data_IF_519572917808
#
_entry.id   IF_519572917808
#
_cell.length_a   1.000
_cell.length_b   1.000
_cell.length_c   1.000
_cell.angle_alpha   90.00
_cell.angle_beta   90.00
_cell.angle_gamma   90.00
#
_symmetry.space_group_name_H-M   'P 1'
#
loop_
_entity.id
_entity.type
_entity.pdbx_description
1 polymer ?
#
# COMPACT_ATOMS: atom_id res chain seq x y z
N UNK A 1 -14.51 -32.33 26.21
CA UNK A 1 -15.03 -31.43 25.34
C UNK A 1 -13.32 -30.43 25.31
N UNK A 2 -12.68 -30.82 23.81
CA UNK A 2 -11.12 -29.97 23.77
C UNK A 2 -11.87 -28.79 22.86
N UNK A 3 -11.77 -28.09 23.60
CA UNK A 3 -12.29 -26.84 23.00
C UNK A 3 -11.06 -26.02 21.65
N UNK A 4 -11.22 -26.37 20.40
CA UNK A 4 -10.23 -26.11 20.16
C UNK A 4 -10.34 -24.21 20.02
N UNK A 5 -9.58 -23.37 20.33
CA UNK A 5 -9.24 -22.35 20.52
C UNK A 5 -9.02 -21.76 19.06
N UNK A 6 -10.30 -21.04 18.40
CA UNK A 6 -10.68 -20.89 17.06
C UNK A 6 -9.61 -19.41 16.93
N UNK A 7 -8.02 -19.75 16.97
CA UNK A 7 -7.03 -18.61 16.72
C UNK A 7 -7.66 -17.80 16.07
N UNK A 8 -7.74 -16.50 16.13
CA UNK A 8 -8.44 -15.13 15.50
C UNK A 8 -7.76 -15.12 14.74
N UNK A 9 -8.24 -15.03 13.28
CA UNK A 9 -7.21 -14.16 12.15
C UNK A 9 -6.53 -13.30 13.24
N UNK A 10 -4.99 -13.63 12.84
CA UNK A 10 -4.22 -12.61 13.45
C UNK A 10 -3.62 -11.31 12.15
N UNK A 11 -4.66 -11.50 11.37
CA UNK A 11 -4.23 -11.16 10.19
C UNK A 11 -5.21 -9.65 10.14
N UNK A 12 -5.01 -8.05 9.24
CA UNK A 12 -6.51 -7.12 9.16
C UNK A 12 -5.88 -6.75 7.90
N UNK A 13 -6.24 -6.14 6.97
CA UNK A 13 -6.19 -4.61 6.14
C UNK A 13 -5.63 -3.61 6.43
N UNK A 14 -4.91 -3.21 6.05
CA UNK A 14 -4.39 -1.43 5.81
C UNK A 14 -4.53 -1.05 4.74
N UNK A 15 -5.58 -0.34 4.10
CA UNK A 15 -5.50 0.66 2.95
C UNK A 15 -5.26 2.36 2.72
N UNK A 16 -4.87 2.01 1.73
CA UNK A 16 -4.33 3.77 1.76
C UNK A 16 -4.82 4.23 0.58
N UNK A 17 -4.87 5.62 -0.04
CA UNK A 17 -5.14 5.38 -1.42
C UNK A 17 -4.68 7.46 -2.10
N UNK A 18 -4.26 7.38 -3.43
CA UNK A 18 -3.37 8.61 -3.85
C UNK A 18 -4.16 8.78 -4.83
N UNK A 19 -4.45 9.92 -5.09
CA UNK A 19 -4.66 10.59 -6.64
C UNK A 19 -3.25 11.08 -7.57
N UNK A 20 -3.44 10.14 -9.00
CA UNK A 20 -2.84 9.80 -9.65
C UNK A 20 -2.62 11.26 -10.72
N UNK A 21 -2.68 12.21 -10.76
CA UNK A 21 -2.87 13.68 -11.53
C UNK A 21 -1.91 14.13 -12.63
N UNK A 22 -2.09 15.22 -13.02
CA UNK A 22 -1.20 16.14 -13.75
C UNK A 22 -1.36 17.56 -13.12
N UNK A 23 -0.79 18.33 -12.72
CA UNK A 23 -0.94 19.82 -12.50
C UNK A 23 0.19 20.48 -13.49
N UNK A 24 -0.04 21.36 -14.17
CA UNK A 24 0.39 22.02 -15.34
C UNK A 24 1.33 21.09 -16.07
N UNK A 25 1.21 19.95 -16.46
CA UNK A 25 1.16 19.32 -17.19
C UNK A 25 2.64 18.16 -16.68
N UNK A 26 2.54 18.24 -15.89
CA UNK A 26 3.95 17.47 -14.44
C UNK A 26 2.94 16.54 -13.94
N UNK A 27 3.72 15.02 -13.77
CA UNK A 27 3.09 14.23 -12.52
C UNK A 27 2.91 14.92 -12.06
N UNK A 28 1.84 14.36 -10.99
CA UNK A 28 1.63 14.83 -9.44
C UNK A 28 0.97 13.78 -8.93
N UNK A 29 1.25 13.30 -7.80
CA UNK A 29 0.95 12.63 -6.43
C UNK A 29 0.41 13.54 -5.24
N UNK A 30 -0.98 13.15 -5.94
CA UNK A 30 -2.21 13.98 -4.65
C UNK A 30 -2.17 12.81 -3.02
N UNK A 31 -2.21 13.49 -1.72
CA UNK A 31 -1.37 14.75 -1.56
C UNK A 31 0.03 14.27 -1.73
N UNK A 32 1.08 16.05 -1.77
CA UNK A 32 2.21 16.16 -2.36
C UNK A 32 3.04 15.23 -1.81
N UNK A 33 4.28 14.55 -2.30
CA UNK A 33 5.50 13.65 -2.04
C UNK A 33 6.50 14.18 -1.91
N UNK A 34 7.29 14.00 -1.57
CA UNK A 34 8.73 14.40 -1.98
C UNK A 34 9.12 13.78 -2.38
N UNK A 35 9.34 12.55 -2.38
CA UNK A 35 10.37 11.25 -2.94
C UNK A 35 9.45 10.53 -4.19
N UNK A 36 8.04 11.11 -4.71
CA UNK A 36 7.53 10.21 -5.87
C UNK A 36 7.63 9.09 -5.52
N UNK A 37 7.06 8.39 -4.04
CA UNK A 37 7.21 7.69 -3.50
C UNK A 37 5.60 7.03 -2.90
N UNK A 38 4.82 6.28 -3.01
CA UNK A 38 3.46 6.11 -1.83
C UNK A 38 4.28 5.31 -0.81
N UNK A 39 3.46 5.59 0.24
CA UNK A 39 3.78 4.10 0.92
C UNK A 39 2.59 3.40 1.91
N UNK A 40 2.56 2.21 2.17
CA UNK A 40 1.16 1.87 3.08
C UNK A 40 2.56 0.77 3.96
N UNK A 41 1.91 1.30 5.28
CA UNK A 41 2.61 0.29 6.74
C UNK A 41 1.31 -0.28 7.45
N UNK A 42 1.50 -1.25 8.06
CA UNK A 42 0.75 -1.93 9.17
C UNK A 42 1.14 -1.02 10.38
N UNK A 43 -0.26 -1.15 11.49
CA UNK A 43 0.00 -0.68 12.96
C UNK A 43 1.14 -0.96 13.25
N UNK A 44 1.73 0.20 14.10
CA UNK A 44 2.84 0.05 15.47
C UNK A 44 4.14 -1.22 14.98
N UNK A 45 4.29 -2.09 14.92
CA UNK A 45 5.29 -3.32 14.96
C UNK A 45 4.96 -4.52 14.09
N UNK A 46 3.37 -4.42 13.61
CA UNK A 46 3.24 -5.19 12.96
C UNK A 46 3.76 -5.97 11.44
N UNK A 47 3.43 -6.75 11.09
CA UNK A 47 4.23 -7.45 10.04
C UNK A 47 3.62 -7.78 9.14
N UNK A 48 3.67 -6.82 7.82
CA UNK A 48 3.25 -7.14 6.41
C UNK A 48 3.41 -8.37 6.11
N UNK A 49 2.31 -9.54 5.33
CA UNK A 49 2.16 -10.29 5.17
C UNK A 49 2.16 -10.57 3.55
N UNK A 50 1.61 -9.86 2.55
CA UNK A 50 0.81 -9.67 1.35
C UNK A 50 0.31 -8.21 1.50
N UNK A 51 0.27 -7.35 0.49
CA UNK A 51 -0.55 -6.65 -0.06
C UNK A 51 -0.63 -6.49 -2.03
N UNK A 52 -2.00 -5.65 -2.52
CA UNK A 52 -2.24 -5.20 -4.18
C UNK A 52 -2.26 -4.19 -4.28
N UNK A 53 -2.65 -3.81 -5.43
CA UNK A 53 -3.04 -2.58 -6.11
C UNK A 53 -4.32 -2.69 -6.91
N UNK A 54 -5.70 -1.83 -6.59
CA UNK A 54 -6.73 -1.92 -6.81
C UNK A 54 -6.11 -1.85 -9.09
N UNK A 55 -5.03 -1.58 -9.22
CA UNK A 55 -4.99 -1.60 -10.67
C UNK A 55 -3.51 -1.51 -11.05
N UNK A 56 -2.82 -2.71 -11.32
CA UNK A 56 -1.39 -3.03 -11.46
C UNK A 56 -0.72 -2.16 -12.41
N UNK A 57 -1.19 -1.87 -13.30
CA UNK A 57 -0.62 -0.88 -14.49
C UNK A 57 -0.40 0.39 -13.97
N UNK A 58 -0.85 0.67 -12.72
CA UNK A 58 -0.21 1.83 -11.69
C UNK A 58 0.79 1.52 -10.89
N UNK A 59 1.01 0.87 -10.99
CA UNK A 59 2.68 0.27 -10.23
C UNK A 59 3.55 0.14 -11.43
N UNK A 60 4.81 1.47 -11.18
CA UNK A 60 5.89 1.48 -11.97
C UNK A 60 7.02 0.87 -11.57
N UNK A 61 7.28 0.79 -9.95
CA UNK A 61 7.84 0.16 -9.20
C UNK A 61 7.00 -0.48 -7.76
N UNK A 62 7.99 -1.41 -7.29
CA UNK A 62 7.69 -1.79 -5.68
C UNK A 62 8.56 -2.53 -5.09
N UNK A 63 8.73 -2.44 -3.81
CA UNK A 63 9.45 -3.18 -2.68
C UNK A 63 8.95 -2.78 -1.36
N UNK A 64 9.49 -3.93 -0.50
CA UNK A 64 9.04 -4.13 0.83
C UNK A 64 10.08 -3.20 1.81
N UNK A 65 9.45 -2.72 2.44
CA UNK A 65 10.09 -2.06 3.43
C UNK A 65 11.39 -2.81 4.26
N UNK A 66 12.50 -3.03 4.44
CA UNK A 66 13.35 -3.61 5.23
C UNK A 66 13.14 -4.11 6.41
N UNK A 67 12.32 -3.30 7.33
CA UNK A 67 11.26 -3.74 8.72
C UNK A 67 10.68 -4.61 8.81
N UNK A 68 10.10 -5.13 7.45
CA UNK A 68 9.06 -5.95 7.02
C UNK A 68 7.49 -5.27 7.49
N UNK A 69 7.49 -3.61 7.76
CA UNK A 69 6.17 -3.37 8.32
C UNK A 69 5.33 -3.32 6.99
N UNK A 70 5.55 -2.61 5.99
CA UNK A 70 4.77 -2.14 4.72
C UNK A 70 5.61 -2.23 3.24
N UNK A 71 5.15 -1.98 2.63
CA UNK A 71 5.32 -1.81 1.01
C UNK A 71 5.79 0.04 0.24
N UNK A 72 6.55 -0.12 -0.13
CA UNK A 72 6.91 1.11 -1.10
C UNK A 72 6.84 0.86 -2.36
N UNK A 73 5.72 1.93 -3.07
CA UNK A 73 5.22 1.85 -4.56
C UNK A 73 5.37 2.96 -5.66
N UNK A 74 6.20 2.89 -5.97
CA UNK A 74 6.62 4.34 -7.24
C UNK A 74 5.02 3.99 -8.27
N UNK A 75 4.38 4.93 -8.61
CA UNK A 75 3.39 5.21 -9.32
C UNK A 75 3.57 5.32 -10.92
N UNK A 76 3.00 5.07 -11.25
CA UNK A 76 3.38 4.81 -12.76
C UNK A 76 1.70 5.50 -13.10
N UNK A 77 2.27 6.24 -14.29
CA UNK A 77 0.83 7.18 -14.76
C UNK A 77 0.60 7.41 -16.43
N UNK A 78 -0.57 6.94 -16.64
CA UNK A 78 -0.92 6.68 -17.84
C UNK A 78 -0.96 7.86 -18.81
N UNK A 79 -1.01 9.13 -18.20
CA UNK A 79 -1.64 10.29 -18.74
C UNK A 79 -2.73 10.76 -18.63
N UNK A 80 -3.46 10.23 -17.51
CA UNK A 80 -5.43 10.35 -17.08
C UNK A 80 -5.12 10.76 -15.65
N UNK A 81 -5.83 11.30 -15.21
CA UNK A 81 -6.21 11.48 -13.65
C UNK A 81 -6.96 10.15 -13.03
N UNK A 82 -6.24 9.66 -12.11
CA UNK A 82 -6.78 7.97 -11.53
C UNK A 82 -5.99 7.96 -10.12
N UNK A 83 -6.99 6.87 -9.68
CA UNK A 83 -6.34 6.45 -8.52
C UNK A 83 -5.94 5.73 -8.03
N UNK A 84 -5.01 5.51 -7.59
CA UNK A 84 -4.18 4.16 -7.47
C UNK A 84 -4.21 3.87 -5.79
N UNK A 85 -5.08 2.91 -5.64
CA UNK A 85 -5.17 2.16 -4.11
C UNK A 85 -4.15 0.85 -3.56
N UNK A 86 -4.05 0.85 -2.15
CA UNK A 86 -2.90 -0.12 -2.08
C UNK A 86 -3.50 -0.36 -0.84
N UNK A 87 -3.63 -1.97 -0.84
CA UNK A 87 -4.03 -3.11 0.20
C UNK A 87 -3.19 -3.64 1.02
N UNK A 88 -2.80 -3.76 1.96
CA UNK A 88 -1.47 -4.53 2.64
C UNK A 88 -2.30 -5.36 3.80
N UNK A 89 -2.02 -6.57 3.34
CA UNK A 89 -2.50 -7.47 4.51
C UNK A 89 -1.05 -7.85 5.85
N UNK A 90 -1.51 -7.44 7.05
CA UNK A 90 -0.65 -6.64 8.06
C UNK A 90 -0.74 -7.81 9.17
N UNK A 91 -0.38 -8.97 9.79
CA UNK A 91 -0.40 -9.95 10.84
C UNK A 91 -0.04 -8.70 12.01
N UNK A 92 -0.69 -9.22 13.33
CA UNK A 92 -0.26 -8.57 14.47
C UNK A 92 0.69 -9.53 14.95
N UNK A 93 1.87 -8.90 15.96
CA UNK A 93 3.26 -8.96 16.33
C UNK A 93 2.84 -9.65 17.87
#
# INVERSE_FOLDING_TARGET
>A
MTGVAAAAPVTYEVTDSWQLTYIDGRPTVLPEMLDDVVEVKCWRSDQMTDWKANRQELVGGSWERTDGTGIQVQPEFTGQTETLTITVSCRRG
#
